data_IF_732939322757
#
_entry.id   IF_732939322757
#
_cell.length_a   1.000
_cell.length_b   1.000
_cell.length_c   1.000
_cell.angle_alpha   90.00
_cell.angle_beta   90.00
_cell.angle_gamma   90.00
#
_symmetry.space_group_name_H-M   'P 1'
#
loop_
_entity.id
_entity.type
_entity.pdbx_description
1 polymer ?
#
# COMPACT_ATOMS: atom_id res chain seq x y z
N UNK A 1 1.93 11.92 5.81
CA UNK A 1 2.12 12.65 4.36
C UNK A 1 2.57 11.62 3.24
N UNK A 2 1.64 12.37 2.73
CA UNK A 2 1.98 11.91 1.01
C UNK A 2 3.67 11.49 0.27
N UNK A 3 3.91 10.48 -0.46
CA UNK A 3 5.12 10.41 -0.77
C UNK A 3 4.79 10.96 -2.62
N UNK A 4 4.13 11.68 -2.94
CA UNK A 4 3.62 11.92 -4.43
C UNK A 4 3.65 13.88 -4.13
N UNK A 5 3.37 14.43 -2.87
CA UNK A 5 3.50 15.75 -2.80
C UNK A 5 4.54 16.44 -3.67
N UNK A 6 4.12 17.23 -4.69
CA UNK A 6 5.21 18.10 -5.23
C UNK A 6 4.85 19.22 -5.12
N UNK A 7 5.20 20.39 -4.56
CA UNK A 7 4.45 21.84 -4.35
C UNK A 7 5.03 22.30 -5.48
N UNK A 8 3.96 23.19 -6.44
CA UNK A 8 3.83 23.62 -7.33
C UNK A 8 3.76 23.00 -8.79
N UNK A 9 3.55 22.07 -8.63
CA UNK A 9 3.06 20.43 -9.89
C UNK A 9 1.35 20.64 -10.21
N UNK A 10 0.77 20.14 -10.82
CA UNK A 10 -0.83 19.96 -10.73
C UNK A 10 -1.25 19.43 -9.72
N UNK A 11 -1.73 20.46 -8.85
CA UNK A 11 -2.69 20.00 -7.75
C UNK A 11 -1.54 19.32 -6.43
N UNK A 12 -0.16 19.81 -6.36
CA UNK A 12 0.35 19.37 -5.95
C UNK A 12 1.20 18.22 -5.55
N UNK A 13 1.03 17.65 -6.94
CA UNK A 13 1.01 15.84 -7.42
C UNK A 13 1.89 15.76 -8.60
N UNK A 14 2.92 15.27 -8.13
CA UNK A 14 3.92 14.22 -8.95
C UNK A 14 3.14 13.62 -10.14
N UNK A 15 2.07 13.34 -9.79
CA UNK A 15 1.10 12.12 -10.48
C UNK A 15 0.43 12.92 -11.52
N UNK A 16 -0.45 12.89 -12.64
CA UNK A 16 -1.23 13.41 -13.49
C UNK A 16 -2.36 12.85 -13.02
N UNK A 17 -2.45 12.82 -11.77
CA UNK A 17 -4.56 12.90 -10.84
C UNK A 17 -5.75 13.60 -11.88
N UNK A 18 -6.81 13.07 -12.23
CA UNK A 18 -8.03 13.66 -12.40
C UNK A 18 -8.80 14.42 -11.56
N UNK A 19 -8.95 14.27 -10.19
CA UNK A 19 -9.05 15.08 -8.93
C UNK A 19 -8.55 15.66 -8.35
N UNK A 20 -8.33 16.44 -7.69
CA UNK A 20 -7.49 17.46 -6.75
C UNK A 20 -7.93 16.96 -4.99
N UNK A 21 -6.42 16.17 -4.77
CA UNK A 21 -6.41 15.62 -3.54
C UNK A 21 -6.18 16.91 -2.23
N UNK A 22 -7.45 17.15 -1.87
CA UNK A 22 -7.49 18.37 -0.65
C UNK A 22 -6.44 17.65 0.96
N UNK A 23 -7.11 16.42 1.08
CA UNK A 23 -6.08 15.86 2.47
C UNK A 23 -4.98 15.10 2.01
N UNK A 24 -3.49 15.24 1.87
CA UNK A 24 -2.06 15.30 1.59
C UNK A 24 -1.70 14.24 3.23
N UNK A 25 -2.19 14.35 4.07
CA UNK A 25 -2.21 13.31 5.38
C UNK A 25 -2.48 12.27 5.28
N UNK A 26 -3.91 11.98 4.98
CA UNK A 26 -4.37 10.89 4.68
C UNK A 26 -4.22 9.73 3.40
N UNK A 27 -3.91 8.13 4.25
CA UNK A 27 -3.54 6.78 2.93
C UNK A 27 -4.14 7.46 1.81
N UNK A 28 -4.03 7.89 0.61
CA UNK A 28 -4.20 7.17 -0.53
C UNK A 28 -5.97 7.52 -1.91
N UNK A 29 -5.73 8.49 -1.93
CA UNK A 29 -6.80 8.70 -2.92
C UNK A 29 -5.92 8.48 -4.37
N UNK A 30 -4.97 8.41 -4.66
CA UNK A 30 -4.06 8.29 -5.77
C UNK A 30 -4.17 7.01 -6.57
N UNK A 31 -4.79 6.98 -7.57
CA UNK A 31 -4.82 5.70 -8.93
C UNK A 31 -3.41 4.72 -8.45
N UNK A 32 -2.24 5.70 -8.57
CA UNK A 32 -0.93 5.39 -8.33
C UNK A 32 -0.92 3.97 -7.18
N UNK A 33 -0.93 3.06 -7.35
CA UNK A 33 -0.47 1.95 -6.23
C UNK A 33 1.27 1.60 -6.23
N UNK A 34 1.93 1.87 -4.53
CA UNK A 34 3.14 1.87 -5.00
C UNK A 34 2.88 0.54 -3.21
N UNK A 35 3.66 -0.71 -3.43
CA UNK A 35 4.49 -1.70 -2.16
C UNK A 35 5.00 -0.35 -1.52
N UNK A 36 3.86 -0.61 0.04
CA UNK A 36 5.05 0.28 1.25
C UNK A 36 6.80 -0.13 0.87
N UNK A 37 7.45 0.71 1.34
CA UNK A 37 9.29 0.54 1.32
C UNK A 37 9.37 -0.93 2.20
N UNK A 38 8.63 -1.02 3.69
CA UNK A 38 8.54 -1.86 4.41
C UNK A 38 8.38 -3.49 3.85
N UNK A 39 8.08 -3.64 2.56
CA UNK A 39 7.47 -4.67 2.24
C UNK A 39 8.36 -4.97 0.88
N UNK A 40 9.34 -3.94 0.40
CA UNK A 40 10.14 -4.11 -0.55
C UNK A 40 11.80 -4.67 -0.34
N UNK A 41 12.09 -4.23 0.95
CA UNK A 41 13.59 -4.62 1.11
C UNK A 41 13.59 -6.02 2.00
N UNK A 42 12.51 -7.02 2.04
CA UNK A 42 13.04 -8.24 2.30
C UNK A 42 12.12 -7.67 3.74
N UNK A 43 11.73 -7.00 4.19
CA UNK A 43 10.60 -6.78 5.61
C UNK A 43 10.56 -8.12 6.08
N UNK A 44 10.56 -8.40 7.23
CA UNK A 44 10.83 -9.34 7.93
C UNK A 44 9.82 -10.74 7.33
N UNK A 45 10.36 -11.12 6.45
CA UNK A 45 9.85 -12.86 5.99
C UNK A 45 9.40 -13.24 7.00
N UNK A 46 8.04 -13.27 7.65
CA UNK A 46 7.53 -13.71 8.18
C UNK A 46 7.89 -15.23 7.79
N UNK A 47 8.92 -16.42 9.06
CA UNK A 47 9.64 -17.22 9.08
C UNK A 47 8.78 -18.11 7.77
N UNK A 48 9.20 -18.66 6.89
CA UNK A 48 8.78 -19.31 5.28
C UNK A 48 8.02 -20.61 6.27
N UNK A 49 6.16 -19.65 6.02
CA UNK A 49 4.89 -20.19 6.78
C UNK A 49 4.88 -21.14 6.31
N UNK A 50 5.00 -22.43 6.68
CA UNK A 50 4.46 -23.73 6.44
C UNK A 50 3.70 -23.54 5.52
N UNK A 51 3.53 -24.08 4.09
CA UNK A 51 2.40 -24.41 3.49
C UNK A 51 1.02 -24.89 4.39
N UNK A 52 1.39 -25.70 5.26
CA UNK A 52 0.26 -26.08 6.51
C UNK A 52 -0.22 -24.71 7.28
N UNK A 53 0.46 -24.30 7.52
CA UNK A 53 -0.02 -22.91 8.41
C UNK A 53 -0.74 -21.66 7.82
N UNK A 54 -0.50 -21.71 6.73
CA UNK A 54 -1.19 -20.56 5.48
C UNK A 54 -2.80 -21.62 5.04
N UNK A 55 -2.60 -22.67 4.78
CA UNK A 55 -3.87 -23.68 4.41
C UNK A 55 -4.79 -23.78 5.79
N UNK A 56 -4.21 -23.56 7.10
CA UNK A 56 -5.17 -23.82 8.44
C UNK A 56 -5.74 -22.25 8.73
N UNK A 57 -4.95 -21.04 8.29
CA UNK A 57 -5.45 -19.52 8.80
C UNK A 57 -6.74 -19.56 7.49
N UNK A 58 -6.51 -20.06 6.15
CA UNK A 58 -7.31 -19.68 4.87
C UNK A 58 -8.64 -20.42 5.64
N UNK A 59 -8.73 -21.71 5.92
CA UNK A 59 -10.15 -22.47 6.07
C UNK A 59 -10.42 -22.09 7.86
N UNK A 60 -9.80 -21.01 8.73
CA UNK A 60 -10.72 -20.68 9.54
C UNK A 60 -10.87 -19.27 9.36
N UNK A 61 -10.78 -18.50 7.99
CA UNK A 61 -11.19 -17.24 7.63
C UNK A 61 -12.63 -18.15 6.90
N UNK A 62 -12.81 -19.28 6.47
CA UNK A 62 -14.17 -19.71 5.78
C UNK A 62 -14.54 -20.93 5.69
N UNK A 63 -14.37 -21.80 6.79
CA UNK A 63 -14.99 -22.68 8.10
C UNK A 63 -14.94 -23.62 6.36
N UNK A 64 -13.95 -24.50 5.88
CA UNK A 64 -14.07 -25.40 5.45
C UNK A 64 -13.18 -26.88 6.36
#
# INVERSE_FOLDING_TARGET
MCRFYAPGAHWDCAENVEEHVIDKEKRNHCEFFVLAEKYVDGGPSRESRSASDAKRKFSALFGE
#
